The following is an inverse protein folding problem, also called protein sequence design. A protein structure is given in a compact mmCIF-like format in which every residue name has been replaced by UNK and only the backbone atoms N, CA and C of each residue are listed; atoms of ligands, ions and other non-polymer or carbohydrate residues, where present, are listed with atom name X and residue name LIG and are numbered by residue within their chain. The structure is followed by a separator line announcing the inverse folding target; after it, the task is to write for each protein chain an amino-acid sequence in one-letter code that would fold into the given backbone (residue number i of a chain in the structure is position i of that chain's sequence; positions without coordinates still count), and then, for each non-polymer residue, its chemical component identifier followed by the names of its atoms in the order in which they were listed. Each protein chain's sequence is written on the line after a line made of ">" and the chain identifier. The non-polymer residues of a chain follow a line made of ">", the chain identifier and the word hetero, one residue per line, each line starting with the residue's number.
data_IF_010961042343
#
_entry.id   IF_010961042343
#
_cell.length_a   1.000
_cell.length_b   1.000
_cell.length_c   1.000
_cell.angle_alpha   90.00
_cell.angle_beta   90.00
_cell.angle_gamma   90.00
#
_symmetry.space_group_name_H-M   'P 1'
#
loop_
_entity.id
_entity.type
_entity.pdbx_description
1 polymer ?
#
# COMPACT_ATOMS: atom_id res chain seq x y z
N UNK A 1 3.52 -16.14 20.14
CA UNK A 1 4.70 -15.88 19.18
C UNK A 1 5.94 -14.78 19.49
N UNK A 2 7.31 -15.63 18.66
CA UNK A 2 8.57 -15.50 19.45
C UNK A 2 8.45 -13.35 18.92
N UNK A 3 8.66 -12.72 20.10
CA UNK A 3 8.84 -10.94 19.71
C UNK A 3 10.26 -11.45 18.79
N UNK A 4 10.28 -10.74 17.75
CA UNK A 4 11.61 -10.61 16.91
C UNK A 4 12.16 -9.45 17.86
N UNK A 5 13.44 -9.40 17.43
CA UNK A 5 14.60 -8.72 18.41
C UNK A 5 14.80 -7.44 17.46
N UNK A 6 14.01 -6.34 17.73
CA UNK A 6 14.18 -5.12 16.85
C UNK A 6 12.38 -3.77 17.71
N UNK A 7 13.69 -3.03 17.11
CA UNK A 7 12.49 -1.67 17.12
C UNK A 7 11.12 -2.27 16.65
N UNK A 8 10.08 -1.76 17.21
CA UNK A 8 8.47 -1.37 16.64
C UNK A 8 8.45 -1.05 15.78
N UNK A 9 9.20 0.48 15.26
CA UNK A 9 9.32 0.83 13.71
C UNK A 9 9.82 0.35 12.96
N UNK A 10 11.02 -0.53 13.28
CA UNK A 10 11.72 -1.30 12.32
C UNK A 10 11.15 -2.64 11.95
N UNK A 11 10.69 -3.21 12.81
CA UNK A 11 9.89 -4.46 12.41
C UNK A 11 8.35 -3.81 11.75
N UNK A 12 7.63 -2.80 12.18
CA UNK A 12 6.91 -2.49 11.01
C UNK A 12 7.04 -1.68 9.71
N UNK A 13 8.21 -0.69 9.62
CA UNK A 13 8.68 -0.93 8.34
C UNK A 13 9.30 -2.03 7.52
N UNK A 14 9.47 -3.16 7.70
CA UNK A 14 9.86 -4.35 7.42
C UNK A 14 8.32 -5.12 6.87
N UNK A 15 8.08 -4.90 7.80
CA UNK A 15 6.28 -5.38 7.51
C UNK A 15 6.04 -4.80 6.09
N UNK A 16 5.83 -3.51 6.12
CA UNK A 16 5.36 -2.70 5.34
C UNK A 16 5.90 -2.86 3.55
N UNK A 17 7.80 -2.91 3.61
CA UNK A 17 8.51 -3.79 3.04
C UNK A 17 8.21 -4.58 1.95
N UNK A 18 7.57 -5.85 2.97
CA UNK A 18 6.86 -7.18 2.83
C UNK A 18 5.70 -7.21 1.91
N UNK A 19 4.58 -6.27 2.80
CA UNK A 19 3.38 -6.20 1.85
C UNK A 19 3.80 -5.73 0.49
N UNK A 20 4.02 -4.61 0.39
CA UNK A 20 4.40 -3.50 -1.07
C UNK A 20 5.48 -4.51 -2.30
N UNK A 21 6.19 -5.16 -1.84
CA UNK A 21 6.54 -6.31 -2.82
C UNK A 21 5.59 -7.40 -2.99
N UNK A 22 4.31 -8.02 -2.72
CA UNK A 22 3.09 -8.51 -3.08
C UNK A 22 2.60 -7.84 -3.74
N UNK A 23 2.31 -7.08 -3.15
CA UNK A 23 1.49 -5.36 -4.13
C UNK A 23 2.23 -5.55 -5.85
N UNK A 24 3.47 -5.35 -5.54
CA UNK A 24 3.81 -5.21 -6.83
C UNK A 24 4.25 -6.34 -7.58
N UNK A 25 4.02 -7.50 -7.11
CA UNK A 25 3.90 -8.71 -8.03
C UNK A 25 2.27 -8.84 -8.27
N UNK A 26 1.74 -8.42 -7.74
CA UNK A 26 0.11 -8.57 -7.87
C UNK A 26 -0.54 -7.38 -9.25
N UNK A 27 -0.25 -6.38 -8.77
CA UNK A 27 -0.11 -5.26 -9.90
C UNK A 27 0.74 -5.79 -10.93
N UNK A 28 1.76 -6.29 -11.41
CA UNK A 28 2.25 -6.42 -12.79
C UNK A 28 1.63 -8.11 -12.84
N UNK A 29 1.38 -8.85 -12.44
CA UNK A 29 0.26 -9.96 -12.69
C UNK A 29 -0.96 -9.39 -13.02
N UNK A 30 -2.06 -8.72 -13.13
CA UNK A 30 -3.25 -8.44 -13.08
C UNK A 30 -2.92 -7.66 -14.14
N UNK A 31 -2.49 -6.63 -14.43
CA UNK A 31 -1.57 -5.95 -15.57
C UNK A 31 -1.39 -6.95 -16.96
N UNK A 32 -0.59 -8.04 -16.74
CA UNK A 32 -0.55 -8.30 -17.77
C UNK A 32 -1.58 -9.39 -18.31
N UNK A 33 -2.52 -10.24 -17.54
CA UNK A 33 -3.83 -10.74 -17.63
C UNK A 33 -4.53 -10.13 -18.17
N UNK A 34 -5.07 -9.34 -17.29
CA UNK A 34 -5.62 -8.25 -18.07
C UNK A 34 -6.06 -7.50 -19.66
N UNK A 35 -4.38 -7.45 -19.79
CA UNK A 35 -4.22 -7.04 -21.25
C UNK A 35 -4.33 -8.32 -21.70
N UNK A 36 -4.11 -9.45 -21.79
CA UNK A 36 -4.42 -10.66 -22.11
C UNK A 36 -6.42 -11.31 -22.14
N UNK A 37 -6.46 -11.24 -21.40
CA UNK A 37 -7.79 -10.68 -21.62
C UNK A 37 -8.44 -9.75 -22.86
N UNK A 38 -8.01 -8.53 -22.34
CA UNK A 38 -8.48 -8.12 -23.59
C UNK A 38 -7.95 -8.37 -25.23
N UNK A 39 -7.24 -8.99 -25.18
CA UNK A 39 -7.05 -9.33 -27.01
C UNK A 39 -7.55 -10.22 -27.43
N UNK A 40 -7.96 -11.04 -26.01
CA UNK A 40 -8.56 -12.24 -26.78
C UNK A 40 -10.35 -12.16 -26.85
N UNK A 41 -10.63 -10.62 -26.59
CA UNK A 41 -11.88 -10.38 -26.30
C UNK A 41 -12.61 -10.87 -25.18
N UNK A 42 -12.22 -11.06 -23.96
CA UNK A 42 -12.85 -11.47 -22.77
C UNK A 42 -12.86 -10.34 -22.00
N UNK A 43 -13.94 -9.48 -22.48
CA UNK A 43 -14.20 -8.09 -22.14
C UNK A 43 -14.70 -8.32 -20.69
N UNK A 44 -15.57 -8.94 -19.91
CA UNK A 44 -15.90 -9.07 -18.61
C UNK A 44 -14.71 -9.83 -18.35
N UNK A 45 -13.74 -10.26 -18.36
CA UNK A 45 -12.40 -10.58 -17.91
C UNK A 45 -12.20 -9.64 -17.28
N UNK A 46 -11.81 -8.98 -18.19
CA UNK A 46 -11.12 -7.91 -18.53
C UNK A 46 -11.14 -6.86 -17.51
N UNK A 47 -12.51 -6.47 -17.40
CA UNK A 47 -13.18 -5.32 -16.38
C UNK A 47 -12.74 -5.95 -15.01
N UNK A 48 -13.31 -6.97 -14.86
CA UNK A 48 -12.77 -7.79 -13.37
C UNK A 48 -11.36 -7.63 -12.82
N UNK A 49 -10.36 -8.36 -13.80
CA UNK A 49 -9.10 -8.15 -13.44
C UNK A 49 -8.87 -6.45 -13.00
N UNK A 50 -9.13 -5.22 -14.11
CA UNK A 50 -8.47 -3.96 -14.19
C UNK A 50 -9.46 -4.07 -12.46
N UNK A 51 -10.60 -3.79 -12.18
CA UNK A 51 -10.63 -3.45 -10.77
C UNK A 51 -9.83 -4.19 -10.22
N UNK A 52 -9.41 -5.10 -9.89
CA UNK A 52 -8.54 -6.11 -8.89
C UNK A 52 -7.33 -5.21 -8.77
N UNK A 53 -6.71 -5.39 -10.39
CA UNK A 53 -5.71 -4.09 -10.52
C UNK A 53 -6.03 -2.65 -9.82
N UNK A 54 -6.87 -1.97 -9.58
CA UNK A 54 -7.20 -1.01 -9.31
C UNK A 54 -7.27 -0.92 -7.65
N UNK A 55 -7.25 -2.27 -7.21
CA UNK A 55 -7.78 -1.99 -5.76
C UNK A 55 -5.82 -2.70 -5.10
N UNK A 56 -5.35 -3.67 -5.74
CA UNK A 56 -4.15 -3.49 -5.43
C UNK A 56 -3.40 -2.34 -5.39
N UNK A 57 -3.31 -1.69 -6.54
CA UNK A 57 -2.79 -0.35 -6.94
C UNK A 57 -3.35 0.89 -5.44
N UNK A 58 -4.22 0.60 -5.29
CA UNK A 58 -4.77 1.43 -3.73
C UNK A 58 -4.27 1.00 -3.14
N UNK A 59 -4.17 -0.40 -2.33
CA UNK A 59 -3.61 -0.78 -1.53
C UNK A 59 -1.93 -0.39 -1.39
N UNK A 60 -1.37 -0.31 -2.13
CA UNK A 60 0.37 -0.05 -2.17
C UNK A 60 0.39 1.41 -2.30
N UNK A 61 -0.65 2.45 -2.53
CA UNK A 61 -0.19 3.70 -2.58
C UNK A 61 -0.43 4.10 -0.89
N UNK A 62 -1.67 3.38 -0.11
CA UNK A 62 -2.05 2.93 1.45
C UNK A 62 -0.27 2.55 2.32
N UNK A 63 0.07 1.52 1.62
CA UNK A 63 1.23 1.23 1.96
C UNK A 63 2.56 1.88 1.62
N UNK A 64 2.59 3.19 0.77
CA UNK A 64 3.36 4.29 0.54
C UNK A 64 3.66 5.42 1.65
N UNK A 65 2.12 5.41 1.93
CA UNK A 65 1.78 6.53 3.00
C UNK A 65 2.40 6.14 4.57
N UNK A 66 1.86 5.03 4.65
CA UNK A 66 1.91 4.34 6.03
C UNK A 66 3.80 4.19 6.10
N UNK A 67 4.56 4.00 5.20
CA UNK A 67 5.87 4.01 5.06
C UNK A 67 6.65 5.09 5.59
N UNK A 68 5.67 6.56 4.50
CA UNK A 68 6.13 8.07 4.87
C UNK A 68 6.04 8.32 6.60
N UNK A 69 4.87 7.63 7.15
CA UNK A 69 4.20 8.22 8.41
C UNK A 69 5.45 7.42 9.57
N UNK A 70 6.01 6.39 9.33
CA UNK A 70 6.97 5.91 9.82
C UNK A 70 8.25 6.50 10.12
N UNK A 71 8.79 6.63 8.57
CA UNK A 71 10.26 7.62 8.29
C UNK A 71 9.94 9.00 9.37
N UNK A 72 8.58 10.02 9.13
CA UNK A 72 8.62 11.37 9.26
C UNK A 72 8.10 11.03 11.01
N UNK A 73 8.00 10.80 11.97
CA UNK A 73 7.72 10.90 13.39
C UNK A 73 7.39 12.30 13.20
N UNK A 74 8.31 13.39 13.20
CA UNK A 74 8.04 14.80 13.05
C UNK A 74 6.69 15.15 12.64
N UNK A 75 6.34 14.80 11.26
CA UNK A 75 5.06 15.24 10.72
C UNK A 75 3.91 14.78 11.84
N UNK A 76 3.84 13.37 12.50
CA UNK A 76 2.81 13.14 12.84
C UNK A 76 2.38 14.14 14.43
N UNK A 77 3.78 15.02 14.72
CA UNK A 77 3.68 16.04 15.48
C UNK A 77 3.32 17.59 15.12
N UNK A 78 3.41 17.48 14.13
CA UNK A 78 2.80 18.93 13.48
C UNK A 78 1.47 18.71 13.20
N UNK A 79 0.67 17.52 13.05
CA UNK A 79 -0.58 17.81 12.91
C UNK A 79 -1.41 17.18 14.69
N UNK A 80 -0.58 16.93 15.22
CA UNK A 80 -0.92 16.73 16.77
C UNK A 80 -1.13 18.39 17.54
N UNK A 81 -0.15 19.05 17.28
CA UNK A 81 0.46 20.30 17.59
C UNK A 81 -1.02 21.18 16.75
N UNK A 82 -1.22 21.07 15.52
CA UNK A 82 -2.04 22.28 14.77
C UNK A 82 -3.76 21.64 15.31
N UNK A 83 -3.99 20.63 15.43
CA UNK A 83 -5.12 20.41 16.41
C UNK A 83 -5.67 20.91 17.44
N UNK A 84 -4.56 20.58 18.20
CA UNK A 84 -4.64 21.76 19.59
C UNK A 84 -4.47 22.85 19.76
N UNK A 85 -4.15 23.61 18.46
CA UNK A 85 -3.78 25.00 18.30
C UNK A 85 -5.27 25.55 17.52
N UNK A 86 -6.13 24.84 17.28
CA UNK A 86 -7.54 25.48 16.29
C UNK A 86 -8.04 25.42 17.62
N UNK A 87 -8.16 24.96 18.61
CA UNK A 87 -9.16 24.90 19.71
C UNK A 87 -9.40 26.17 20.51
N UNK A 88 -8.62 27.09 20.48
CA UNK A 88 -7.97 28.26 21.46
C UNK A 88 -8.92 29.60 21.08
#
# INVERSE_FOLDING_TARGET
>A
MPKADGDDSVIDAAIIVAAQKVEHYEIAGYGSVRTFAQLLGQNKSAELLQQTLDEESEANELLNKLAEDIVNPEALTESEMASASSDR
#
